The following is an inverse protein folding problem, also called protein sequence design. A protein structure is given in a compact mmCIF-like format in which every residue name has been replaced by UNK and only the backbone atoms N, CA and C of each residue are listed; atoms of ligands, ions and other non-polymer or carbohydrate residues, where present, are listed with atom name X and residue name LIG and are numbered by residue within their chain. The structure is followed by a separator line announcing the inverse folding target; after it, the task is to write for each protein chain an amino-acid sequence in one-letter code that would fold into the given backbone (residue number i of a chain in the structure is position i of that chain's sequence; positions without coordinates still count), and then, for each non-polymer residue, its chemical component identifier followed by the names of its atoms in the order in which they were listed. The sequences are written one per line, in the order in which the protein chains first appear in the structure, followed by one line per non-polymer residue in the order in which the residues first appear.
data_IF_631295317655
#
_entry.id   IF_631295317655
#
_cell.length_a   1.000
_cell.length_b   1.000
_cell.length_c   1.000
_cell.angle_alpha   90.00
_cell.angle_beta   90.00
_cell.angle_gamma   90.00
#
_symmetry.space_group_name_H-M   'P 1'
#
loop_
_entity.id
_entity.type
_entity.pdbx_description
1 polymer ?
#
# COMPACT_ATOMS: atom_id res chain seq x y z
N UNK A 1 74.47 -14.15 -27.92
CA UNK A 1 75.06 -13.92 -29.09
C UNK A 1 74.34 -12.50 -29.74
N UNK A 2 75.50 -11.23 -29.28
CA UNK A 2 75.33 -10.37 -29.55
C UNK A 2 74.79 -9.58 -30.71
N UNK A 3 74.84 -8.61 -30.81
CA UNK A 3 76.02 -7.20 -30.40
C UNK A 3 75.23 -5.78 -30.68
N UNK A 4 76.00 -4.81 -29.53
CA UNK A 4 75.98 -3.63 -30.03
C UNK A 4 76.38 -2.93 -31.52
N UNK A 5 75.89 -1.90 -31.69
CA UNK A 5 76.99 -0.38 -31.55
C UNK A 5 76.29 0.99 -31.44
N UNK A 6 76.21 1.30 -30.76
CA UNK A 6 77.02 2.39 -30.42
C UNK A 6 76.96 4.38 -31.47
N UNK A 7 77.14 5.40 -31.11
CA UNK A 7 77.70 6.61 -31.64
C UNK A 7 76.47 7.53 -32.66
N UNK A 8 76.89 8.63 -32.30
CA UNK A 8 76.80 9.86 -31.69
C UNK A 8 76.62 11.24 -31.88
N UNK A 9 76.29 12.23 -31.43
CA UNK A 9 76.28 13.25 -31.13
C UNK A 9 76.13 14.29 -32.29
N UNK A 10 75.14 15.23 -32.53
CA UNK A 10 75.65 16.70 -31.85
C UNK A 10 75.34 17.99 -32.06
N UNK A 11 75.54 18.47 -31.24
CA UNK A 11 75.14 20.24 -30.39
C UNK A 11 74.51 21.15 -31.59
N UNK A 12 74.01 21.85 -31.21
CA UNK A 12 73.43 23.05 -31.43
C UNK A 12 72.38 23.86 -31.61
N UNK A 13 72.20 24.35 -31.41
CA UNK A 13 71.13 25.92 -31.80
C UNK A 13 69.58 25.88 -30.64
N UNK A 14 69.46 26.59 -29.94
CA UNK A 14 68.32 26.86 -29.28
C UNK A 14 68.05 28.28 -29.76
N UNK A 15 66.98 28.59 -30.77
CA UNK A 15 66.18 30.36 -30.34
C UNK A 15 65.84 29.84 -29.62
N UNK A 16 66.21 31.05 -28.46
CA UNK A 16 65.25 31.83 -27.70
C UNK A 16 63.41 32.38 -27.78
N UNK A 17 63.05 32.17 -28.96
CA UNK A 17 61.90 32.95 -29.61
C UNK A 17 60.48 32.04 -29.87
N UNK A 18 60.97 30.56 -29.97
CA UNK A 18 60.31 29.98 -29.84
C UNK A 18 59.17 29.86 -28.61
N UNK A 19 60.09 29.76 -27.35
CA UNK A 19 59.83 29.59 -25.91
C UNK A 19 58.19 30.68 -25.55
N UNK A 20 58.51 31.67 -25.74
CA UNK A 20 57.29 33.00 -25.76
C UNK A 20 56.25 32.62 -26.37
N UNK A 21 56.41 32.11 -27.78
CA UNK A 21 55.21 32.22 -28.55
C UNK A 21 54.22 30.94 -28.08
N UNK A 22 54.98 29.80 -27.87
CA UNK A 22 54.12 28.80 -27.08
C UNK A 22 53.19 28.93 -25.85
N UNK A 23 54.27 30.23 -24.65
CA UNK A 23 53.43 30.36 -23.50
C UNK A 23 52.43 30.88 -23.98
N UNK A 24 52.28 32.06 -24.91
CA UNK A 24 50.92 32.82 -25.29
C UNK A 24 49.99 32.35 -26.10
N UNK A 25 50.14 31.14 -26.47
CA UNK A 25 48.98 29.89 -27.26
C UNK A 25 48.57 29.25 -26.35
N UNK A 26 49.65 28.96 -24.98
CA UNK A 26 48.92 28.08 -23.82
C UNK A 26 47.85 28.76 -23.52
N UNK A 27 47.86 30.35 -23.10
CA UNK A 27 47.57 31.02 -22.33
C UNK A 27 45.94 31.38 -23.14
N UNK A 28 46.06 31.82 -23.99
CA UNK A 28 45.05 31.55 -24.85
C UNK A 28 44.15 30.75 -25.14
N UNK A 29 44.56 29.32 -25.30
CA UNK A 29 43.86 28.29 -25.12
C UNK A 29 43.24 28.44 -23.92
N UNK A 30 43.67 28.28 -22.51
CA UNK A 30 43.28 28.10 -21.69
C UNK A 30 42.38 29.98 -20.89
N UNK A 31 42.06 30.21 -21.99
CA UNK A 31 41.30 31.58 -21.69
C UNK A 31 39.68 31.37 -22.38
N UNK A 32 40.19 30.36 -23.37
CA UNK A 32 38.82 30.10 -24.11
C UNK A 32 38.03 29.13 -23.75
N UNK A 33 38.06 28.20 -22.58
CA UNK A 33 37.62 27.00 -22.08
C UNK A 33 36.63 27.74 -21.05
N UNK A 34 36.91 29.15 -20.67
CA UNK A 34 36.27 29.36 -19.16
C UNK A 34 34.67 29.73 -19.68
N UNK A 35 33.93 30.11 -21.05
CA UNK A 35 33.50 30.58 -20.89
C UNK A 35 31.91 29.73 -21.66
N UNK A 36 31.88 28.55 -21.24
CA UNK A 36 31.26 27.38 -21.92
C UNK A 36 30.94 26.65 -20.56
N UNK A 37 30.81 26.91 -19.75
CA UNK A 37 30.34 26.04 -18.16
C UNK A 37 28.79 26.43 -19.03
N UNK A 38 27.51 25.65 -19.50
CA UNK A 38 26.43 26.47 -18.98
C UNK A 38 25.85 26.05 -17.76
N UNK A 39 25.06 26.77 -17.43
CA UNK A 39 24.69 26.48 -15.83
C UNK A 39 24.12 25.15 -15.83
N UNK A 40 24.73 23.74 -16.13
CA UNK A 40 23.75 22.71 -15.85
C UNK A 40 23.02 23.02 -14.33
N UNK A 41 21.85 23.32 -14.60
CA UNK A 41 21.17 23.19 -13.49
C UNK A 41 21.38 22.00 -12.86
N UNK A 42 21.78 22.58 -11.34
CA UNK A 42 21.90 21.01 -10.65
C UNK A 42 20.74 20.39 -10.33
N UNK A 43 20.41 18.97 -10.82
CA UNK A 43 19.66 18.10 -10.54
C UNK A 43 19.36 17.49 -10.00
N UNK A 44 18.85 18.82 -8.72
CA UNK A 44 17.76 18.35 -7.72
C UNK A 44 17.05 17.03 -7.80
N UNK A 45 17.38 16.13 -7.68
CA UNK A 45 16.34 14.68 -7.41
C UNK A 45 15.53 15.25 -6.54
N UNK A 46 14.24 15.28 -7.07
CA UNK A 46 13.39 15.77 -6.51
C UNK A 46 13.10 14.79 -5.26
N UNK A 47 12.65 15.46 -4.05
CA UNK A 47 13.22 15.11 -2.87
C UNK A 47 11.87 13.35 -2.73
N UNK A 48 11.88 12.59 -2.37
CA UNK A 48 11.30 11.30 -1.74
C UNK A 48 9.95 11.33 -1.81
N UNK A 49 8.90 11.51 -2.37
CA UNK A 49 7.91 11.80 -2.73
C UNK A 49 6.58 10.86 -2.39
N UNK A 50 7.32 9.47 -1.87
CA UNK A 50 6.62 8.46 -2.03
C UNK A 50 5.82 7.98 -0.57
N UNK A 51 6.60 8.80 0.50
CA UNK A 51 5.76 8.87 1.37
C UNK A 51 4.43 10.02 1.57
N UNK A 52 4.32 10.77 0.91
CA UNK A 52 3.65 11.77 0.60
C UNK A 52 2.36 11.69 -0.02
N UNK A 53 2.66 10.69 -1.39
CA UNK A 53 1.65 10.10 -1.63
C UNK A 53 0.69 9.18 -1.00
N UNK A 54 0.92 8.59 -0.14
CA UNK A 54 0.36 7.66 0.53
C UNK A 54 -0.22 8.58 1.73
N UNK A 55 0.37 9.38 2.30
CA UNK A 55 -0.05 10.26 3.36
C UNK A 55 -1.54 11.15 3.18
N UNK A 56 -1.53 11.42 1.62
CA UNK A 56 -2.52 11.95 0.70
C UNK A 56 -3.29 11.12 0.77
N UNK A 57 -3.22 9.43 0.14
CA UNK A 57 -4.39 9.13 -0.16
C UNK A 57 -5.34 8.43 1.17
N UNK A 58 -4.24 8.21 2.07
CA UNK A 58 -4.71 7.94 3.64
C UNK A 58 -5.68 9.04 4.37
N UNK A 59 -5.16 10.64 4.06
CA UNK A 59 -6.36 12.16 3.78
C UNK A 59 -7.66 11.34 3.34
N UNK A 60 -8.12 10.56 2.62
CA UNK A 60 -9.12 10.46 1.68
C UNK A 60 -10.01 9.60 2.49
N UNK A 61 -9.31 8.63 3.23
CA UNK A 61 -10.16 7.27 4.32
C UNK A 61 -10.28 7.68 5.39
N UNK A 62 -11.31 6.73 6.50
CA UNK A 62 -11.73 7.28 7.86
C UNK A 62 -10.51 6.79 8.43
N UNK A 63 -10.52 7.63 9.61
CA UNK A 63 -9.51 7.62 11.31
C UNK A 63 -9.54 6.14 11.35
N UNK A 64 -8.33 5.41 12.39
CA UNK A 64 -9.38 4.45 13.16
C UNK A 64 -10.15 4.73 14.21
N UNK A 65 -11.08 4.22 14.55
CA UNK A 65 -11.81 4.25 15.93
C UNK A 65 -11.14 3.96 16.95
N UNK A 66 -10.83 4.23 18.20
CA UNK A 66 -10.10 4.09 19.41
C UNK A 66 -11.16 4.12 20.48
N UNK A 67 -10.95 3.02 21.33
CA UNK A 67 -11.88 2.65 22.25
C UNK A 67 -10.93 2.83 23.57
N UNK A 68 -10.97 3.20 24.48
CA UNK A 68 -10.36 4.23 25.89
C UNK A 68 -10.61 2.80 26.76
N UNK A 69 -10.41 2.35 28.16
CA UNK A 69 -10.71 2.15 28.75
C UNK A 69 -11.92 2.46 29.86
N UNK A 70 -12.01 3.44 29.72
CA UNK A 70 -12.68 4.50 29.93
C UNK A 70 -14.10 4.28 29.64
N UNK A 71 -14.47 3.83 28.87
CA UNK A 71 -15.44 3.13 27.95
C UNK A 71 -15.80 1.71 28.43
N UNK A 72 -14.69 1.62 28.61
CA UNK A 72 -14.73 -0.36 29.60
C UNK A 72 -15.40 -0.04 30.77
N UNK A 73 -16.70 0.14 31.27
CA UNK A 73 -17.35 -0.19 32.86
C UNK A 73 -16.46 -1.51 32.94
N UNK A 74 -15.17 -1.62 34.26
CA UNK A 74 -14.45 -2.15 34.81
C UNK A 74 -15.80 -3.64 35.58
N UNK A 75 -16.76 -3.25 35.53
CA UNK A 75 -17.99 -4.63 36.02
C UNK A 75 -18.59 -5.15 34.81
N UNK A 76 -18.20 -5.04 33.57
CA UNK A 76 -19.13 -6.44 32.82
C UNK A 76 -18.33 -6.81 31.81
N UNK A 77 -18.14 -8.11 32.51
CA UNK A 77 -17.07 -8.98 31.74
C UNK A 77 -17.44 -9.29 30.12
N UNK A 78 -18.68 -9.08 29.77
CA UNK A 78 -19.11 -9.02 28.36
C UNK A 78 -19.19 -7.37 27.78
N UNK A 79 -18.56 -6.98 26.91
CA UNK A 79 -19.33 -5.61 26.28
C UNK A 79 -18.89 -6.09 24.58
N UNK A 80 -20.04 -5.05 24.62
CA UNK A 80 -19.99 -4.85 22.42
C UNK A 80 -19.09 -3.50 22.03
N UNK A 81 -18.20 -3.28 21.59
CA UNK A 81 -18.00 -2.26 20.56
C UNK A 81 -18.68 -1.87 19.31
N UNK A 82 -18.91 -0.54 19.03
CA UNK A 82 -19.73 -0.21 17.97
C UNK A 82 -19.64 0.97 17.16
N UNK A 83 -18.74 0.69 15.98
CA UNK A 83 -18.04 1.56 15.19
C UNK A 83 -19.45 2.40 14.82
N UNK A 84 -19.44 3.73 14.19
CA UNK A 84 -20.05 4.21 13.27
C UNK A 84 -20.56 4.23 12.04
N UNK A 85 -19.61 2.55 11.39
CA UNK A 85 -20.64 1.94 10.56
C UNK A 85 -21.64 0.83 10.71
N UNK A 86 -21.85 0.80 12.09
CA UNK A 86 -22.49 -0.33 12.63
C UNK A 86 -21.39 -1.34 12.90
N UNK A 87 -20.23 -1.86 12.88
CA UNK A 87 -19.34 -3.22 12.77
C UNK A 87 -19.73 -3.82 14.14
N UNK A 88 -19.12 -4.23 14.78
CA UNK A 88 -19.77 -4.72 16.49
C UNK A 88 -18.30 -5.81 16.72
N UNK A 89 -18.10 -5.66 17.88
CA UNK A 89 -16.70 -6.00 18.23
C UNK A 89 -17.28 -6.94 19.83
N UNK A 90 -17.39 -8.03 19.70
CA UNK A 90 -17.43 -8.61 20.73
C UNK A 90 -16.61 -9.07 21.95
N UNK A 91 -16.24 -8.17 23.15
CA UNK A 91 -15.03 -8.63 24.19
C UNK A 91 -15.66 -9.11 25.31
N UNK A 92 -15.52 -10.32 25.02
CA UNK A 92 -15.78 -11.64 26.14
C UNK A 92 -15.05 -12.06 27.12
N UNK A 93 -15.31 -12.31 28.23
CA UNK A 93 -14.36 -12.79 29.27
C UNK A 93 -12.89 -11.95 29.68
N UNK A 94 -13.09 -10.54 29.37
CA UNK A 94 -12.30 -9.00 28.83
C UNK A 94 -10.62 -9.98 30.03
N UNK A 95 -10.99 -10.51 31.38
CA UNK A 95 -9.70 -11.36 32.01
C UNK A 95 -9.04 -11.97 31.52
N UNK A 96 -9.46 -12.88 30.29
CA UNK A 96 -9.08 -13.85 29.99
C UNK A 96 -9.03 -14.07 28.44
N UNK A 97 -8.85 -12.53 27.91
CA UNK A 97 -8.77 -12.32 26.27
C UNK A 97 -7.54 -12.24 25.90
N UNK A 98 -6.45 -11.23 26.69
CA UNK A 98 -5.39 -11.07 25.84
C UNK A 98 -4.11 -11.11 26.65
N UNK A 99 -3.16 -11.22 25.88
CA UNK A 99 -1.89 -11.34 26.42
C UNK A 99 -0.46 -10.51 25.70
N UNK A 100 0.48 -10.08 26.44
CA UNK A 100 1.59 -9.16 26.21
C UNK A 100 2.17 -10.25 24.68
N UNK A 101 2.10 -9.21 24.03
CA UNK A 101 2.40 -9.95 22.51
C UNK A 101 4.24 -10.44 22.20
N UNK A 102 5.00 -10.13 23.33
CA UNK A 102 6.15 -10.64 23.52
C UNK A 102 6.70 -11.46 23.96
N UNK A 103 6.19 -11.42 25.71
CA UNK A 103 6.09 -12.61 26.61
C UNK A 103 5.27 -13.39 26.73
N UNK A 104 4.29 -13.08 26.04
CA UNK A 104 3.01 -13.92 25.60
C UNK A 104 2.21 -14.24 27.12
N UNK A 105 2.75 -13.65 28.29
CA UNK A 105 1.63 -13.50 29.42
C UNK A 105 0.58 -12.76 29.50
N UNK A 106 -0.27 -13.75 30.52
CA UNK A 106 -1.72 -12.59 30.32
C UNK A 106 -2.22 -11.55 30.91
N UNK A 107 -2.68 -10.48 30.04
CA UNK A 107 -2.68 -9.33 30.95
C UNK A 107 -4.39 -9.14 31.10
N UNK A 108 -4.70 -9.62 32.21
CA UNK A 108 -6.10 -8.80 32.94
C UNK A 108 -6.12 -7.47 32.62
N UNK A 109 -7.68 -7.55 32.19
CA UNK A 109 -8.03 -6.08 31.36
C UNK A 109 -8.04 -4.97 32.90
N UNK A 110 -8.44 -6.21 33.96
CA UNK A 110 -8.70 -5.26 35.37
C UNK A 110 -7.34 -4.89 35.74
N UNK A 111 -6.13 -5.43 35.45
CA UNK A 111 -5.13 -4.88 35.71
C UNK A 111 -4.49 -3.62 34.89
N UNK A 112 -5.08 -3.52 33.69
CA UNK A 112 -4.99 -2.85 32.88
C UNK A 112 -5.61 -1.35 32.71
N UNK A 113 -4.56 -0.18 33.29
CA UNK A 113 -5.26 1.16 33.67
C UNK A 113 -5.27 1.62 32.30
N UNK A 114 -4.50 1.71 31.03
CA UNK A 114 -5.09 2.44 29.93
C UNK A 114 -5.38 1.34 28.85
N UNK A 115 -6.67 0.62 28.92
CA UNK A 115 -6.71 -0.67 27.52
C UNK A 115 -7.31 0.30 26.81
N UNK A 116 -6.38 -0.06 25.75
CA UNK A 116 -6.87 0.94 23.91
C UNK A 116 -6.88 -0.53 22.88
N UNK A 117 -8.50 -0.19 22.10
CA UNK A 117 -8.26 -1.19 21.06
C UNK A 117 -8.70 -0.16 19.93
N UNK A 118 -8.15 -0.36 18.73
CA UNK A 118 -8.36 0.53 17.54
C UNK A 118 -8.75 -0.22 16.81
N UNK A 119 -9.75 0.28 15.97
CA UNK A 119 -10.70 -0.65 14.74
C UNK A 119 -10.38 0.70 13.42
N UNK A 120 -9.65 -0.23 12.55
CA UNK A 120 -9.93 0.59 11.23
C UNK A 120 -10.48 -0.71 10.38
N UNK A 121 -11.57 0.22 9.91
CA UNK A 121 -12.24 -0.17 8.53
C UNK A 121 -12.13 -0.04 7.10
N UNK A 122 -12.23 -1.25 6.26
CA UNK A 122 -11.79 -0.82 4.90
C UNK A 122 -13.35 -1.84 4.48
N UNK A 123 -13.81 -0.73 4.08
CA UNK A 123 -15.25 -1.31 3.32
C UNK A 123 -15.61 -0.65 1.95
N UNK A 124 -14.77 0.26 1.25
CA UNK A 124 -15.04 0.61 0.29
C UNK A 124 -13.62 0.38 -0.76
N UNK A 125 -13.76 0.11 -1.76
CA UNK A 125 -12.48 -0.32 -2.92
C UNK A 125 -11.57 1.27 -3.11
N UNK A 126 -11.48 2.17 -2.73
CA UNK A 126 -11.03 3.40 -2.32
C UNK A 126 -9.75 3.07 -0.93
N UNK A 127 -10.55 2.66 0.58
CA UNK A 127 -10.04 2.41 1.38
C UNK A 127 -8.65 1.27 1.22
N UNK A 128 -9.20 0.30 0.52
CA UNK A 128 -8.56 -0.73 0.12
C UNK A 128 -7.28 -0.41 -0.57
N UNK A 129 -7.27 0.63 -1.55
CA UNK A 129 -5.87 0.75 -2.29
C UNK A 129 -5.22 2.10 -1.75
N UNK A 130 -5.79 3.02 -0.65
CA UNK A 130 -5.42 3.94 -0.34
C UNK A 130 -4.52 3.45 1.34
N UNK A 131 -4.85 2.37 1.61
CA UNK A 131 -4.23 1.36 3.15
C UNK A 131 -3.11 0.58 2.40
N UNK A 132 -2.88 0.05 1.31
CA UNK A 132 -1.96 -0.78 0.73
C UNK A 132 -2.54 -2.39 0.95
N UNK A 133 -3.56 -2.42 1.52
CA UNK A 133 -4.09 -3.47 1.67
C UNK A 133 -4.70 -4.67 0.60
N UNK A 134 -4.84 -4.35 -0.31
CA UNK A 134 -5.09 -5.32 -1.67
C UNK A 134 -5.09 -6.77 -1.53
N UNK A 135 -6.50 -6.51 -2.76
CA UNK A 135 -6.61 -8.45 -2.48
C UNK A 135 -6.38 -9.51 -3.15
N UNK A 136 -5.40 -9.74 -3.08
CA UNK A 136 -4.64 -10.49 -3.49
C UNK A 136 -3.64 -11.26 -2.20
N UNK A 137 -3.71 -12.88 -2.29
CA UNK A 137 -3.63 -13.64 -1.30
C UNK A 137 -2.10 -14.18 -1.59
N UNK A 138 -1.61 -14.73 -0.65
CA UNK A 138 -0.05 -15.11 -0.64
C UNK A 138 0.35 -16.37 -1.37
N UNK A 139 -0.85 -16.86 -2.11
CA UNK A 139 -0.59 -18.05 -3.52
C UNK A 139 -0.83 -16.98 -4.38
N UNK A 140 -0.77 -16.24 -4.59
CA UNK A 140 -1.12 -14.90 -5.92
C UNK A 140 -2.93 -14.71 -6.41
N UNK A 141 -3.80 -15.27 -5.74
CA UNK A 141 -4.78 -15.28 -6.34
C UNK A 141 -5.49 -14.34 -5.61
N UNK A 142 -6.47 -13.97 -6.61
CA UNK A 142 -7.16 -12.33 -6.01
C UNK A 142 -8.81 -13.25 -5.36
N UNK A 143 -8.74 -12.55 -4.26
CA UNK A 143 -10.13 -12.73 -3.90
C UNK A 143 -11.17 -11.66 -3.87
N UNK A 144 -11.67 -11.63 -3.31
CA UNK A 144 -12.92 -10.56 -3.65
C UNK A 144 -13.41 -10.15 -1.94
N UNK A 145 -13.34 -8.82 -1.44
CA UNK A 145 -13.44 -8.56 -0.46
C UNK A 145 -15.00 -8.28 0.24
N UNK A 146 -15.42 -8.62 0.99
CA UNK A 146 -16.64 -8.27 1.43
C UNK A 146 -16.74 -7.39 2.83
N UNK A 147 -15.52 -6.66 2.92
CA UNK A 147 -15.26 -6.01 4.32
C UNK A 147 -13.68 -6.76 4.29
N UNK A 148 -12.75 -6.18 5.11
CA UNK A 148 -11.91 -5.90 5.87
C UNK A 148 -11.90 -5.15 7.32
N UNK A 149 -11.04 -5.73 8.45
CA UNK A 149 -11.37 -5.06 9.23
C UNK A 149 -9.79 -4.84 10.22
N UNK A 150 -9.23 -3.98 10.50
CA UNK A 150 -7.78 -4.23 11.77
C UNK A 150 -7.72 -4.25 13.25
N UNK A 151 -7.72 -4.49 13.89
CA UNK A 151 -8.40 -4.87 15.12
C UNK A 151 -6.66 -4.76 16.06
N UNK A 152 -6.52 -3.73 16.89
CA UNK A 152 -5.14 -3.74 17.46
C UNK A 152 -5.69 -3.21 18.74
N UNK A 153 -5.21 -4.12 19.91
CA UNK A 153 -5.44 -3.81 21.55
C UNK A 153 -3.95 -3.34 22.13
N UNK A 154 -3.77 -2.58 23.46
CA UNK A 154 -2.27 -1.82 23.85
C UNK A 154 -3.21 -1.94 25.36
N UNK A 155 -2.02 -2.08 26.12
CA UNK A 155 -2.00 -1.28 27.61
C UNK A 155 -1.03 -0.92 27.80
N UNK A 156 -1.71 0.27 27.85
CA UNK A 156 -0.46 2.07 28.14
C UNK A 156 0.55 1.26 26.25
N UNK A 157 1.57 1.44 26.97
CA UNK A 157 2.77 0.74 25.50
C UNK A 157 2.99 -0.07 25.40
N UNK A 158 2.28 -1.39 25.67
CA UNK A 158 2.18 -3.14 25.47
C UNK A 158 1.19 -3.12 24.29
N UNK A 159 2.10 -3.74 23.23
CA UNK A 159 0.96 -4.43 22.52
C UNK A 159 0.38 -5.66 23.21
N UNK A 160 -0.68 -6.03 22.52
CA UNK A 160 -1.21 -6.83 22.77
C UNK A 160 -1.83 -7.81 21.79
N UNK A 161 -2.33 -8.96 22.44
CA UNK A 161 -2.70 -10.38 21.37
C UNK A 161 -3.63 -10.88 21.98
N UNK A 162 -4.21 -11.57 21.02
CA UNK A 162 -5.31 -12.76 21.96
C UNK A 162 -4.43 -13.83 22.77
N UNK A 163 -4.84 -14.16 23.93
CA UNK A 163 -4.22 -15.49 24.34
C UNK A 163 -4.44 -16.69 23.13
N UNK A 164 -4.24 -17.69 23.84
CA UNK A 164 -3.84 -18.89 22.80
C UNK A 164 -5.68 -19.53 23.31
N UNK A 165 -5.99 -20.31 22.05
CA UNK A 165 -7.75 -20.50 22.21
C UNK A 165 -8.48 -20.14 22.19
N UNK A 166 -8.34 -18.62 22.62
CA UNK A 166 -9.43 -17.44 22.35
C UNK A 166 -9.72 -16.74 21.14
N UNK A 167 -11.07 -16.33 20.95
CA UNK A 167 -11.47 -16.08 19.70
C UNK A 167 -11.94 -14.43 19.89
N UNK A 168 -12.15 -13.81 19.28
CA UNK A 168 -12.41 -11.99 19.09
C UNK A 168 -14.05 -12.71 17.96
N UNK A 169 -15.21 -12.20 18.37
CA UNK A 169 -16.03 -12.01 17.57
C UNK A 169 -16.03 -10.89 16.93
N UNK A 170 -16.45 -10.85 16.06
CA UNK A 170 -16.82 -9.48 14.86
C UNK A 170 -17.74 -10.25 14.00
N UNK A 171 -18.51 -8.81 13.57
CA UNK A 171 -19.87 -8.02 12.83
C UNK A 171 -19.57 -7.06 12.04
N UNK A 172 -19.32 -7.78 10.82
CA UNK A 172 -19.20 -6.71 9.31
C UNK A 172 -20.31 -6.54 8.97
N UNK A 173 -21.26 -5.32 9.07
CA UNK A 173 -22.18 -5.10 8.18
C UNK A 173 -22.45 -5.55 6.93
N UNK A 174 -23.32 -5.85 6.02
CA UNK A 174 -23.11 -5.92 5.08
C UNK A 174 -24.84 -5.76 4.03
N UNK A 175 -25.16 -5.30 3.01
CA UNK A 175 -26.39 -4.97 2.52
C UNK A 175 -26.59 -5.99 1.79
N UNK A 176 -25.76 -7.05 1.67
CA UNK A 176 -26.25 -8.64 0.40
C UNK A 176 -25.71 -9.49 0.87
N UNK A 177 -25.68 -10.26 2.02
CA UNK A 177 -24.76 -10.64 1.97
C UNK A 177 -24.18 -12.48 1.73
N UNK A 178 -23.52 -13.08 1.38
CA UNK A 178 -23.32 -14.24 0.15
C UNK A 178 -22.91 -15.25 1.50
N UNK A 179 -23.51 -16.14 1.21
CA UNK A 179 -22.78 -17.54 1.63
C UNK A 179 -21.32 -18.03 1.05
N UNK A 180 -20.72 -19.17 2.05
CA UNK A 180 -19.27 -19.72 1.12
C UNK A 180 -18.14 -19.01 1.17
N UNK A 181 -18.20 -17.71 2.14
CA UNK A 181 -16.87 -16.40 2.27
C UNK A 181 -15.74 -17.44 3.14
N UNK A 182 -14.72 -16.79 3.23
CA UNK A 182 -13.89 -17.48 3.89
C UNK A 182 -13.20 -16.20 5.06
N UNK A 183 -12.70 -16.43 6.19
CA UNK A 183 -11.81 -15.83 6.68
C UNK A 183 -10.40 -15.65 6.02
N UNK A 184 -10.11 -14.26 5.79
CA UNK A 184 -8.31 -14.02 5.34
C UNK A 184 -8.00 -13.52 6.83
N UNK A 185 -6.90 -13.53 6.79
CA UNK A 185 -6.09 -13.35 7.73
C UNK A 185 -4.21 -12.42 6.96
N UNK A 186 -4.43 -11.21 7.33
CA UNK A 186 -2.85 -11.01 6.74
C UNK A 186 -1.89 -10.93 7.73
N UNK A 187 -0.42 -11.04 7.28
CA UNK A 187 0.69 -11.35 7.84
C UNK A 187 1.62 -10.51 7.18
N UNK A 188 2.76 -9.80 7.36
CA UNK A 188 3.46 -8.75 6.60
C UNK A 188 4.52 -9.54 6.18
N UNK A 189 4.38 -11.43 6.45
CA UNK A 189 5.81 -12.03 5.62
C UNK A 189 4.76 -13.02 5.27
N UNK A 190 3.28 -12.87 4.69
CA UNK A 190 2.66 -13.61 4.69
C UNK A 190 1.57 -13.47 3.43
N UNK A 191 0.81 -11.58 3.67
CA UNK A 191 -0.01 -10.95 2.87
C UNK A 191 -1.17 -11.34 3.18
N UNK A 192 -2.35 -11.92 2.87
CA UNK A 192 -3.68 -12.61 3.24
C UNK A 192 -3.60 -13.81 2.82
N UNK A 193 -3.78 -14.64 3.48
CA UNK A 193 -4.14 -16.02 3.96
C UNK A 193 -5.28 -16.39 4.43
N UNK A 194 -5.70 -17.15 3.51
CA UNK A 194 -7.07 -17.95 3.54
C UNK A 194 -7.18 -18.91 5.14
N UNK A 195 -7.89 -18.57 6.29
CA UNK A 195 -8.02 -19.75 6.96
C UNK A 195 -9.02 -20.89 6.93
N UNK A 196 -8.89 -21.34 7.58
CA UNK A 196 -10.03 -22.86 7.41
C UNK A 196 -11.36 -22.52 8.47
N UNK A 197 -11.33 -21.07 9.11
CA UNK A 197 -12.51 -20.20 9.98
C UNK A 197 -13.33 -20.10 8.96
N UNK A 198 -14.61 -20.48 9.47
CA UNK A 198 -15.85 -20.19 8.44
C UNK A 198 -16.32 -18.65 9.02
N UNK A 199 -16.96 -18.40 7.80
CA UNK A 199 -17.63 -16.95 7.89
C UNK A 199 -19.09 -17.15 7.98
N UNK A 200 -19.58 -16.67 8.77
CA UNK A 200 -21.27 -16.71 9.12
C UNK A 200 -21.93 -16.03 8.75
N UNK A 201 -23.12 -15.51 7.69
CA UNK A 201 -24.14 -14.85 7.41
C UNK A 201 -24.81 -14.72 8.63
N UNK A 202 -24.91 -13.37 8.94
CA UNK A 202 -25.98 -13.23 10.59
C UNK A 202 -26.68 -11.89 10.37
N UNK A 203 -27.85 -11.83 11.06
CA UNK A 203 -28.18 -10.74 11.58
C UNK A 203 -28.40 -10.30 13.05
N UNK A 204 -28.49 -9.20 12.82
CA UNK A 204 -28.59 -8.42 14.57
C UNK A 204 -29.36 -6.92 14.49
N UNK A 205 -29.74 -6.50 15.31
CA UNK A 205 -30.31 -5.33 15.79
C UNK A 205 -29.54 -4.14 15.51
N UNK A 206 -29.89 -3.38 14.26
CA UNK A 206 -29.19 -2.06 13.90
C UNK A 206 -29.08 -0.92 14.70
N UNK A 207 -28.19 0.30 14.72
CA UNK A 207 -28.49 0.88 15.67
C UNK A 207 -29.61 1.86 15.59
N UNK A 208 -30.43 1.98 14.59
CA UNK A 208 -31.85 2.10 14.37
C UNK A 208 -32.44 1.40 14.85
N UNK A 209 -33.66 1.76 15.83
CA UNK A 209 -34.53 1.07 16.25
C UNK A 209 -35.68 0.46 15.64
N UNK A 210 -35.67 -0.80 15.76
CA UNK A 210 -36.50 -1.83 14.63
C UNK A 210 -36.40 -1.67 13.69
N UNK A 211 -35.15 -1.96 13.07
CA UNK A 211 -34.17 -2.22 11.87
C UNK A 211 -33.43 -3.37 12.09
N UNK A 212 -32.97 -4.52 11.21
CA UNK A 212 -31.89 -5.67 11.60
C UNK A 212 -31.02 -5.13 10.41
N UNK A 213 -29.81 -5.35 10.67
CA UNK A 213 -28.52 -4.98 9.99
C UNK A 213 -28.29 -6.31 9.75
N UNK A 214 -27.85 -6.74 8.29
CA UNK A 214 -27.26 -8.26 8.10
C UNK A 214 -26.09 -7.80 7.94
N UNK A 215 -25.25 -8.89 7.71
CA UNK A 215 -24.08 -9.11 7.60
C UNK A 215 -22.83 -10.29 7.83
N UNK A 216 -21.74 -9.97 7.90
CA UNK A 216 -20.93 -11.49 8.63
C UNK A 216 -20.40 -11.79 9.75
N UNK A 217 -20.57 -12.81 10.32
CA UNK A 217 -19.91 -12.85 11.73
C UNK A 217 -18.04 -13.55 11.30
N UNK A 218 -17.51 -13.09 11.92
CA UNK A 218 -15.93 -13.60 11.92
C UNK A 218 -15.39 -14.13 13.38
N UNK A 219 -15.00 -15.51 13.61
CA UNK A 219 -14.66 -15.73 15.15
C UNK A 219 -12.91 -15.03 14.65
N UNK A 220 -11.79 -14.50 15.11
CA UNK A 220 -10.81 -13.91 14.34
C UNK A 220 -9.63 -14.81 16.32
N UNK A 221 -8.83 -15.42 15.48
CA UNK A 221 -7.85 -15.94 16.48
C UNK A 221 -6.52 -15.35 16.67
N UNK A 222 -6.70 -14.10 16.31
CA UNK A 222 -5.63 -13.24 16.56
C UNK A 222 -6.04 -11.83 15.93
N UNK A 223 -5.71 -10.91 16.61
CA UNK A 223 -5.38 -9.00 16.27
C UNK A 223 -4.63 -8.98 15.00
N UNK A 224 -4.98 -7.90 14.04
CA UNK A 224 -4.73 -7.27 13.20
C UNK A 224 -5.63 -7.09 11.97
N UNK A 225 -5.06 -7.40 10.93
CA UNK A 225 -6.19 -7.58 9.36
C UNK A 225 -6.96 -8.62 9.28
N UNK A 226 -8.01 -8.59 9.16
CA UNK A 226 -8.77 -9.95 8.59
C UNK A 226 -9.74 -9.18 7.73
N UNK A 227 -10.35 -10.29 6.62
CA UNK A 227 -11.09 -9.66 5.98
C UNK A 227 -12.21 -11.36 5.56
N UNK A 228 -13.57 -11.09 5.57
CA UNK A 228 -14.18 -11.96 4.71
C UNK A 228 -14.30 -11.92 3.50
N UNK A 229 -13.78 -12.86 2.63
CA UNK A 229 -13.49 -13.36 1.34
C UNK A 229 -13.80 -14.01 0.55
N UNK A 230 -14.13 -14.06 -1.00
CA UNK A 230 -14.14 -14.91 -1.42
C UNK A 230 -12.81 -15.02 -2.59
N UNK A 231 -12.62 -16.52 -2.70
CA UNK A 231 -11.35 -16.78 -3.52
C UNK A 231 -12.27 -16.77 -5.28
N UNK A 232 -11.47 -15.89 -6.12
CA UNK A 232 -11.73 -15.69 -7.45
C UNK A 232 -10.83 -16.83 -8.59
N UNK A 233 -11.49 -18.16 -8.24
CA UNK A 233 -10.05 -19.15 -8.28
C UNK A 233 -10.41 -20.02 -9.69
N UNK A 234 -11.43 -19.66 -10.43
CA UNK A 234 -11.82 -20.51 -11.86
C UNK A 234 -11.25 -19.69 -13.13
N UNK A 235 -11.35 -18.74 -13.56
CA UNK A 235 -10.46 -18.50 -14.12
C UNK A 235 -9.22 -18.40 -15.03
N UNK A 236 -9.41 -18.31 -16.32
CA UNK A 236 -7.64 -18.07 -16.74
C UNK A 236 -7.40 -16.41 -16.40
N UNK A 237 -5.98 -16.85 -15.86
CA UNK A 237 -5.36 -15.26 -15.70
C UNK A 237 -4.83 -14.99 -16.25
N UNK A 238 -4.46 -13.77 -16.21
CA UNK A 238 -3.20 -12.90 -16.92
C UNK A 238 -2.54 -11.92 -16.54
N UNK A 239 -1.67 -11.04 -16.93
CA UNK A 239 -0.49 -10.32 -16.30
C UNK A 239 -1.14 -8.97 -17.22
N UNK A 240 -1.52 -8.12 -16.30
CA UNK A 240 -2.10 -6.84 -17.19
C UNK A 240 -1.30 -5.81 -16.24
N UNK A 241 -1.04 -4.82 -17.20
CA UNK A 241 -0.14 -3.53 -17.24
C UNK A 241 -0.40 -2.63 -17.93
N UNK A 242 0.41 -1.40 -17.21
CA UNK A 242 0.06 -0.25 -17.73
C UNK A 242 0.80 0.43 -18.07
N UNK A 243 1.16 0.94 -18.95
CA UNK A 243 2.33 2.30 -19.40
C UNK A 243 2.66 3.45 -19.41
N UNK A 244 3.12 3.86 -18.54
CA UNK A 244 2.96 5.48 -18.24
C UNK A 244 4.23 5.95 -19.46
N UNK A 245 4.00 7.71 -19.66
CA UNK A 245 5.65 8.31 -19.80
C UNK A 245 6.68 8.53 -18.68
N UNK A 246 7.90 8.23 -19.20
CA UNK A 246 9.22 7.88 -18.33
C UNK A 246 9.14 9.31 -17.28
N UNK A 247 8.45 9.89 -17.24
CA UNK A 247 8.73 10.67 -16.04
C UNK A 247 7.94 10.07 -14.88
N UNK A 248 6.56 9.24 -15.14
CA UNK A 248 6.25 8.38 -13.71
C UNK A 248 6.72 7.48 -13.04
N UNK A 249 7.51 7.17 -12.29
CA UNK A 249 8.48 6.25 -12.26
C UNK A 249 8.42 5.59 -10.77
N UNK A 250 8.35 4.73 -10.10
CA UNK A 250 7.77 4.19 -8.93
C UNK A 250 7.67 4.75 -7.54
N UNK A 251 9.11 5.59 -7.65
CA UNK A 251 8.90 6.10 -6.33
C UNK A 251 8.04 7.16 -5.73
N UNK A 252 7.43 8.01 -7.20
CA UNK A 252 6.37 9.25 -7.35
C UNK A 252 4.95 8.50 -7.47
N UNK A 253 5.11 7.80 -8.23
CA UNK A 253 3.62 6.89 -8.63
C UNK A 253 2.90 5.47 -8.18
N UNK A 254 1.67 5.67 -7.71
CA UNK A 254 1.01 4.36 -7.16
C UNK A 254 -0.05 4.06 -8.55
N UNK A 255 -0.54 2.58 -8.69
CA UNK A 255 -1.00 2.48 -10.03
C UNK A 255 -1.87 1.27 -9.14
N UNK A 256 -2.98 1.24 -9.57
CA UNK A 256 -4.24 0.50 -9.39
C UNK A 256 -5.16 -0.17 -10.14
N UNK A 257 -5.25 -1.78 -9.82
CA UNK A 257 -6.71 -2.08 -10.69
C UNK A 257 -7.62 -2.39 -9.92
N UNK A 258 -9.18 -1.86 -10.44
CA UNK A 258 -9.74 -1.41 -9.39
C UNK A 258 -11.00 -2.53 -9.83
N UNK A 259 -11.50 -3.23 -9.44
CA UNK A 259 -12.51 -4.59 -10.44
C UNK A 259 -14.06 -3.85 -9.99
N UNK A 260 -14.99 -3.61 -10.98
CA UNK A 260 -15.87 -2.53 -10.84
C UNK A 260 -17.01 -3.08 -10.20
N UNK A 261 -17.14 -4.25 -10.35
CA UNK A 261 -18.57 -5.13 -9.82
C UNK A 261 -18.17 -5.92 -8.61
N UNK A 262 -16.55 -6.13 -8.23
CA UNK A 262 -16.02 -6.92 -7.11
C UNK A 262 -15.84 -5.77 -5.81
N UNK A 263 -15.66 -6.10 -5.08
CA UNK A 263 -15.04 -5.69 -3.58
C UNK A 263 -13.73 -6.30 -3.69
N UNK A 264 -12.90 -5.91 -5.24
CA UNK A 264 -11.59 -6.05 -5.40
C UNK A 264 -10.39 -4.86 -5.88
N UNK A 265 -9.33 -4.75 -5.33
CA UNK A 265 -8.47 -3.62 -5.28
C UNK A 265 -6.66 -4.81 -5.22
N UNK A 266 -6.22 -4.79 -7.35
CA UNK A 266 -4.55 -5.34 -6.80
C UNK A 266 -3.88 -3.58 -7.10
N UNK A 267 -2.99 -3.35 -6.41
CA UNK A 267 -1.91 -2.88 -6.77
C UNK A 267 -0.96 -3.12 -7.31
N UNK A 268 -0.60 -2.41 -8.16
CA UNK A 268 0.37 -2.71 -9.51
C UNK A 268 1.56 -2.44 -9.16
N UNK A 269 2.55 -3.40 -9.39
CA UNK A 269 4.08 -3.54 -9.33
C UNK A 269 4.56 -2.87 -10.33
N UNK A 270 5.85 -1.79 -10.18
CA UNK A 270 6.51 -1.63 -11.18
C UNK A 270 7.46 -2.34 -11.45
N UNK A 271 7.69 -2.50 -13.06
CA UNK A 271 8.84 -3.49 -13.53
C UNK A 271 9.81 -2.81 -14.12
N UNK A 272 10.77 -2.39 -13.69
CA UNK A 272 12.13 -1.59 -13.83
C UNK A 272 12.49 -2.19 -15.39
N UNK A 273 12.68 -3.55 -15.86
CA UNK A 273 13.13 -3.42 -17.01
C UNK A 273 12.04 -3.25 -18.04
N UNK A 274 10.52 -3.33 -18.07
CA UNK A 274 9.94 -3.16 -19.08
C UNK A 274 9.00 -1.60 -18.38
N UNK A 275 9.73 -1.24 -17.81
CA UNK A 275 9.00 0.29 -16.82
C UNK A 275 7.46 0.10 -17.10
N UNK A 276 6.67 -0.44 -16.57
CA UNK A 276 5.50 -0.44 -16.36
C UNK A 276 5.28 -1.09 -15.26
N UNK A 277 3.97 -0.63 -14.73
CA UNK A 277 3.45 -1.21 -13.42
C UNK A 277 2.10 -2.13 -13.90
N UNK A 278 2.54 -3.57 -13.28
CA UNK A 278 1.96 -4.58 -13.86
C UNK A 278 0.98 -5.08 -12.29
N UNK A 279 0.16 -6.33 -12.68
CA UNK A 279 -0.51 -7.21 -11.45
C UNK A 279 -0.84 -8.16 -12.54
N UNK A 280 -0.10 -9.49 -11.83
CA UNK A 280 -0.46 -10.99 -11.79
C UNK A 280 -1.25 -11.35 -11.87
N UNK A 281 -1.73 -12.53 -12.24
CA UNK A 281 -2.62 -13.64 -11.94
C UNK A 281 -4.30 -12.55 -11.53
N UNK A 282 -4.11 -11.91 -12.70
CA UNK A 282 -5.69 -11.08 -13.24
C UNK A 282 -6.24 -12.09 -13.74
N UNK A 283 -7.56 -12.15 -12.77
CA UNK A 283 -8.51 -13.21 -13.69
C UNK A 283 -9.35 -12.66 -15.23
N UNK A 284 -9.29 -12.84 -16.02
CA UNK A 284 -9.79 -12.12 -17.58
C UNK A 284 -11.44 -12.48 -17.42
N UNK A 285 -11.87 -11.04 -18.47
CA UNK A 285 -13.41 -11.16 -18.71
C UNK A 285 -13.78 -10.74 -17.69
N UNK A 286 -12.93 -9.97 -16.51
CA UNK A 286 -14.19 -8.25 -15.74
C UNK A 286 -13.75 -7.11 -16.27
N UNK A 287 -15.19 -6.10 -15.94
CA UNK A 287 -14.48 -4.92 -15.61
C UNK A 287 -13.98 -4.39 -15.27
N UNK A 288 -12.77 -3.81 -15.11
CA UNK A 288 -11.66 -3.00 -13.80
C UNK A 288 -11.78 -1.87 -14.84
N UNK A 289 -11.60 -0.83 -13.71
CA UNK A 289 -10.72 0.77 -13.55
C UNK A 289 -9.81 0.63 -13.38
N UNK A 290 -8.19 1.30 -14.18
CA UNK A 290 -7.33 1.72 -13.72
C UNK A 290 -6.99 2.94 -13.03
N UNK A 291 -6.82 2.94 -12.23
CA UNK A 291 -6.29 4.24 -11.66
C UNK A 291 -4.89 4.69 -11.23
N UNK A 292 -4.32 5.22 -11.61
CA UNK A 292 -2.73 5.79 -11.53
C UNK A 292 -2.83 7.20 -10.73
N UNK A 293 -2.09 7.81 -9.43
CA UNK A 293 -1.52 8.73 -9.03
C UNK A 293 -0.29 8.68 -8.80
N UNK A 294 0.20 9.96 -9.39
CA UNK A 294 1.73 10.46 -9.49
C UNK A 294 2.05 11.97 -8.33
N UNK A 295 3.01 12.34 -7.92
CA UNK A 295 3.29 13.02 -7.27
C UNK A 295 5.11 13.47 -7.72
N UNK A 296 4.92 14.49 -8.50
CA UNK A 296 5.87 15.28 -9.15
C UNK A 296 6.67 16.74 -8.56
N UNK A 297 7.00 16.74 -7.49
CA UNK A 297 7.57 18.02 -7.11
C UNK A 297 6.16 18.10 -6.03
N UNK A 298 5.53 19.38 -6.51
CA UNK A 298 4.63 20.23 -5.83
C UNK A 298 3.55 19.63 -6.76
N UNK A 299 3.41 18.80 -8.06
CA UNK A 299 2.17 18.66 -8.59
C UNK A 299 1.81 17.17 -8.56
N UNK A 300 0.88 17.40 -8.64
CA UNK A 300 0.05 16.03 -8.15
C UNK A 300 -0.60 15.85 -9.82
N UNK A 301 -0.67 14.26 -10.18
CA UNK A 301 -0.91 13.64 -11.38
C UNK A 301 -1.68 12.55 -11.06
N UNK A 302 -3.04 12.54 -12.18
CA UNK A 302 -4.16 10.94 -12.51
C UNK A 302 -4.16 11.18 -13.62
N UNK A 303 -4.85 9.63 -13.47
CA UNK A 303 -4.99 9.01 -14.84
C UNK A 303 -5.98 7.95 -14.50
N UNK A 304 -7.10 7.76 -15.13
CA UNK A 304 -8.10 6.65 -15.48
C UNK A 304 -8.36 6.42 -16.62
N UNK A 305 -8.79 4.76 -16.35
CA UNK A 305 -9.13 4.23 -18.13
C UNK A 305 -10.38 3.07 -17.21
N UNK A 306 -11.15 2.70 -17.98
CA UNK A 306 -12.05 1.50 -17.53
C UNK A 306 -12.06 0.41 -19.06
N UNK A 307 -12.08 -0.21 -18.57
CA UNK A 307 -11.38 -2.02 -19.70
C UNK A 307 -11.73 -3.08 -19.41
N UNK A 308 -11.67 -4.52 -19.86
CA UNK A 308 -11.67 -5.51 -19.48
C UNK A 308 -10.17 -6.30 -19.95
N UNK A 309 -10.51 -7.14 -18.62
CA UNK A 309 -8.96 -8.03 -18.38
C UNK A 309 -8.83 -9.13 -19.23
N UNK A 310 -7.72 -9.14 -19.68
CA UNK A 310 -7.44 -10.27 -21.04
C UNK A 310 -7.82 -9.80 -22.11
N UNK A 311 -8.44 -8.43 -22.46
CA UNK A 311 -8.41 -7.82 -23.92
C UNK A 311 -6.70 -7.30 -23.95
N UNK A 312 -6.40 -6.67 -23.27
CA UNK A 312 -5.11 -5.86 -23.72
C UNK A 312 -3.96 -6.69 -22.54
N UNK A 313 -2.64 -6.74 -22.88
CA UNK A 313 -1.85 -6.98 -21.50
C UNK A 313 -1.51 -5.41 -21.09
N UNK A 314 -1.00 -4.79 -22.04
CA UNK A 314 -0.11 -3.34 -21.89
C UNK A 314 -1.78 -2.14 -22.32
N UNK A 315 -1.78 -1.22 -21.24
CA UNK A 315 -2.70 -0.25 -21.57
C UNK A 315 -2.01 1.04 -21.24
N UNK A 316 -2.03 1.92 -22.19
CA UNK A 316 -0.79 3.37 -21.87
C UNK A 316 -1.68 4.08 -21.55
N UNK A 317 -1.34 5.04 -20.36
CA UNK A 317 -2.01 5.79 -19.84
C UNK A 317 -1.51 6.98 -19.87
N UNK A 318 -1.99 8.31 -19.60
CA UNK A 318 -1.10 9.58 -20.05
C UNK A 318 -1.62 10.61 -18.63
N UNK A 319 -1.07 10.54 -17.68
CA UNK A 319 -1.64 11.27 -16.64
C UNK A 319 -1.77 12.49 -16.56
N UNK A 320 -2.44 13.24 -16.19
CA UNK A 320 -2.79 14.51 -16.52
C UNK A 320 -2.85 15.83 -15.01
N UNK A 321 -2.52 17.05 -15.05
CA UNK A 321 -2.20 17.15 -13.67
C UNK A 321 -3.81 17.62 -13.46
N UNK A 322 -3.48 17.12 -11.61
CA UNK A 322 -4.68 17.49 -10.95
C UNK A 322 -4.12 18.55 -9.73
N UNK A 323 -5.46 18.50 -8.91
CA UNK A 323 -5.05 18.73 -7.62
C UNK A 323 -5.40 17.82 -6.88
N UNK A 324 -4.42 18.11 -5.31
CA UNK A 324 -4.50 17.32 -4.04
C UNK A 324 -6.19 16.89 -3.68
N UNK A 325 -7.14 17.64 -3.79
CA UNK A 325 -8.77 17.11 -3.74
C UNK A 325 -9.22 16.68 -4.31
N UNK A 326 -8.79 16.54 -5.79
CA UNK A 326 -9.32 15.99 -7.06
C UNK A 326 -9.04 14.50 -6.59
N UNK A 327 -7.63 14.05 -6.29
CA UNK A 327 -6.98 13.07 -5.64
C UNK A 327 -7.87 12.11 -4.46
N UNK A 328 -7.75 13.00 -3.23
CA UNK A 328 -9.30 12.62 -2.60
C UNK A 328 -10.57 11.99 -2.87
N UNK A 329 -10.63 12.66 -3.64
CA UNK A 329 -12.11 12.92 -4.26
C UNK A 329 -12.45 11.46 -4.94
N UNK A 330 -10.84 11.32 -5.87
CA UNK A 330 -11.19 10.21 -6.71
C UNK A 330 -10.99 8.93 -5.77
N UNK A 331 -10.29 8.65 -4.93
CA UNK A 331 -9.95 7.33 -3.71
C UNK A 331 -11.41 7.55 -2.90
N UNK A 332 -12.19 8.63 -2.84
CA UNK A 332 -13.29 8.39 -1.91
C UNK A 332 -14.76 7.83 -2.94
N UNK A 333 -14.44 8.00 -4.27
CA UNK A 333 -15.60 7.82 -4.87
C UNK A 333 -15.66 6.24 -5.85
N UNK A 334 -14.42 5.56 -5.56
CA UNK A 334 -14.34 3.81 -5.87
C UNK A 334 -14.86 2.96 -4.99
#
# INVERSE_FOLDING_TARGET
MNTSTTIASTMFGTPLTSALLRVWVGILLFAGTWHCRPDVEKFEPYEDSASEIEDLLLAGVPDATTYSAFAFNALSSDEVLITSSGLRIFLTDTEHLFADSVSGFPVPCSTCPDLRISVTEVLRKGDIAARKVGTVGNDGKLFRSSGMVKISARCGSQILQLLPDRTLKVQIPANAPQEGLKLFEWSPQNNWQATNQPVFVADWPAPVVGQTQLGYELLLQKLGWASAGLILSDSASTTFCVKLPPIFASDYTKSFLVFEDLGAVVPMLYDEDERFFCASNVPTGYPVRLVTVSKLGNQYWSAEASTETGTNSVLPLDPQKTTEQSVIALFKNL
#
